data_IF_711461291260
#
_entry.id   IF_711461291260
#
_cell.length_a   1.000
_cell.length_b   1.000
_cell.length_c   1.000
_cell.angle_alpha   90.00
_cell.angle_beta   90.00
_cell.angle_gamma   90.00
#
_symmetry.space_group_name_H-M   'P 1'
#
loop_
_entity.id
_entity.type
_entity.pdbx_description
1 polymer ?
#
# COMPACT_ATOMS: atom_id res chain seq x y z
N UNK A 1 -5.00 15.88 -4.52
CA UNK A 1 -5.11 14.22 -3.65
C UNK A 1 -4.94 12.99 -4.15
N UNK A 2 -3.93 12.06 -3.33
CA UNK A 2 -3.46 10.61 -3.99
C UNK A 2 -4.38 9.95 -3.32
N UNK A 3 -4.37 10.25 -1.93
CA UNK A 3 -4.31 8.78 -0.92
C UNK A 3 -4.88 9.17 0.15
N UNK A 4 -6.26 9.34 0.81
CA UNK A 4 -6.60 9.38 2.12
C UNK A 4 -7.20 8.06 3.01
N UNK A 5 -6.30 8.18 4.12
CA UNK A 5 -6.15 6.97 4.80
C UNK A 5 -7.08 7.44 6.30
N UNK A 6 -8.51 6.46 6.44
CA UNK A 6 -9.47 6.75 7.41
C UNK A 6 -10.41 8.42 7.19
N UNK A 7 -9.93 8.62 5.62
CA UNK A 7 -10.98 10.04 5.75
C UNK A 7 -9.97 11.03 5.96
N UNK A 8 -8.96 11.13 5.73
CA UNK A 8 -7.21 11.58 6.22
C UNK A 8 -6.38 11.82 5.08
N UNK A 9 -6.22 13.02 4.69
CA UNK A 9 -5.38 12.98 3.61
C UNK A 9 -3.98 12.97 4.15
N UNK A 10 -2.81 11.99 3.52
CA UNK A 10 -1.53 11.54 4.19
C UNK A 10 -0.99 12.87 3.95
N UNK A 11 -0.04 12.56 5.26
CA UNK A 11 0.73 13.56 5.31
C UNK A 11 1.56 14.48 4.05
N UNK A 12 2.58 13.33 3.22
CA UNK A 12 3.24 13.89 2.16
C UNK A 12 2.83 12.81 1.31
N UNK A 13 3.02 13.28 0.15
CA UNK A 13 3.03 12.20 -1.31
C UNK A 13 4.23 11.48 -1.48
N UNK A 14 3.82 10.12 -1.58
CA UNK A 14 5.08 9.51 -2.48
C UNK A 14 5.75 10.15 -4.02
N UNK A 15 6.66 9.24 -3.84
CA UNK A 15 7.21 9.87 -5.10
C UNK A 15 7.42 8.51 -5.93
N UNK A 16 7.02 7.68 -5.35
CA UNK A 16 6.55 6.11 -6.22
C UNK A 16 5.15 5.80 -5.75
N UNK A 17 4.27 5.60 -6.86
CA UNK A 17 2.97 4.90 -6.46
C UNK A 17 2.68 3.98 -7.21
N UNK A 18 2.16 2.75 -6.56
CA UNK A 18 2.32 1.40 -7.62
C UNK A 18 0.86 1.07 -7.08
N UNK A 19 -0.39 0.48 -7.85
CA UNK A 19 -1.63 -0.45 -7.63
C UNK A 19 -1.28 -1.68 -8.39
N UNK A 20 -1.65 -2.20 -7.55
CA UNK A 20 -1.00 -4.27 -8.11
C UNK A 20 -2.43 -3.85 -7.83
N UNK A 21 -3.25 -4.95 -8.98
CA UNK A 21 -4.16 -5.91 -8.60
C UNK A 21 -3.83 -7.56 -8.99
N UNK A 22 -3.92 -8.06 -7.82
CA UNK A 22 -3.75 -9.35 -7.10
C UNK A 22 -4.70 -10.63 -7.45
N UNK A 23 -4.78 -11.80 -8.22
CA UNK A 23 -5.42 -12.53 -8.30
C UNK A 23 -5.45 -13.79 -7.35
N UNK A 24 -5.80 -14.20 -6.50
CA UNK A 24 -5.60 -15.02 -5.46
C UNK A 24 -5.92 -16.60 -5.98
N UNK A 25 -5.98 -17.28 -6.31
CA UNK A 25 -6.40 -18.30 -6.60
C UNK A 25 -6.42 -19.89 -5.70
N UNK A 26 -7.46 -20.24 -5.82
CA UNK A 26 -7.52 -21.76 -4.63
C UNK A 26 -6.50 -22.72 -4.45
N UNK A 27 -6.37 -22.97 -3.79
CA UNK A 27 -5.09 -24.18 -3.18
C UNK A 27 -5.24 -25.73 -3.81
N UNK A 28 -7.18 -25.81 -4.50
CA UNK A 28 -7.15 -26.51 -5.69
C UNK A 28 -7.13 -26.54 -7.03
N UNK A 29 -6.14 -25.50 -7.16
CA UNK A 29 -6.18 -25.54 -8.38
C UNK A 29 -5.19 -26.32 -9.22
N UNK A 30 -5.32 -26.94 -9.77
CA UNK A 30 -4.87 -28.51 -10.69
C UNK A 30 -4.75 -28.26 -12.31
N UNK A 31 -4.40 -29.27 -13.41
CA UNK A 31 -4.33 -29.57 -14.43
C UNK A 31 -5.60 -30.62 -14.66
N UNK A 32 -6.58 -30.54 -15.39
CA UNK A 32 -7.47 -31.64 -16.02
C UNK A 32 -6.53 -32.49 -16.80
N UNK A 33 -7.11 -33.77 -16.98
CA UNK A 33 -7.03 -34.83 -17.80
C UNK A 33 -6.35 -34.61 -19.05
N UNK A 34 -6.97 -33.34 -19.98
CA UNK A 34 -7.01 -32.55 -21.26
C UNK A 34 -5.53 -31.86 -20.93
N UNK A 35 -5.26 -31.56 -20.01
CA UNK A 35 -4.49 -30.81 -20.11
C UNK A 35 -3.93 -29.02 -19.81
N UNK A 36 -5.41 -29.03 -19.61
CA UNK A 36 -5.87 -27.60 -19.31
C UNK A 36 -5.71 -27.68 -17.90
N UNK A 37 -5.33 -26.00 -17.43
CA UNK A 37 -5.16 -25.67 -16.41
C UNK A 37 -6.58 -25.01 -15.87
N UNK A 38 -7.26 -25.89 -14.61
CA UNK A 38 -9.05 -25.14 -14.15
C UNK A 38 -8.49 -24.37 -13.10
N UNK A 39 -8.52 -23.00 -13.20
CA UNK A 39 -7.79 -21.90 -12.12
C UNK A 39 -9.10 -21.71 -11.47
N UNK A 40 -8.97 -22.18 -10.20
CA UNK A 40 -9.96 -21.07 -9.14
C UNK A 40 -9.74 -20.15 -8.88
N UNK A 41 -10.13 -19.21 -8.63
CA UNK A 41 -9.77 -17.73 -8.69
C UNK A 41 -10.45 -17.48 -7.41
N UNK A 42 -10.71 -17.46 -6.54
CA UNK A 42 -11.24 -17.24 -5.24
C UNK A 42 -12.01 -15.46 -4.96
N UNK A 43 -10.59 -14.61 -5.49
CA UNK A 43 -11.14 -13.39 -5.06
C UNK A 43 -9.81 -12.39 -5.73
N UNK A 44 -10.33 -11.15 -6.26
CA UNK A 44 -9.09 -10.16 -6.63
C UNK A 44 -9.17 -9.80 -5.56
N UNK A 45 -7.34 -8.98 -4.98
CA UNK A 45 -7.19 -8.05 -4.15
C UNK A 45 -6.20 -7.47 -4.75
N UNK A 46 -6.39 -6.15 -4.29
CA UNK A 46 -5.09 -4.79 -4.34
C UNK A 46 -4.03 -4.70 -3.72
N UNK A 47 -2.73 -4.20 -4.19
CA UNK A 47 -1.77 -4.31 -2.88
C UNK A 47 -1.70 -2.90 -3.81
N UNK A 48 -0.62 -1.98 -2.50
CA UNK A 48 -0.29 -0.50 -3.04
C UNK A 48 0.80 -0.28 -2.33
N UNK A 49 1.56 -0.13 -3.53
CA UNK A 49 3.27 0.10 -3.10
C UNK A 49 3.29 1.32 -3.13
N UNK A 50 4.13 1.84 -2.21
CA UNK A 50 4.83 3.73 -2.18
C UNK A 50 5.74 3.58 -1.61
N UNK A 51 6.96 4.45 -2.42
CA UNK A 51 8.24 5.35 -1.99
C UNK A 51 8.18 6.38 -1.75
N UNK A 52 8.48 6.63 -0.51
CA UNK A 52 8.60 7.93 -0.08
C UNK A 52 10.16 8.43 -0.67
N UNK A 53 10.09 10.31 -0.77
CA UNK A 53 11.61 10.32 -0.71
C UNK A 53 12.29 11.25 0.76
N UNK A 54 12.94 12.31 1.12
CA UNK A 54 12.86 12.69 2.21
C UNK A 54 12.06 13.73 2.73
N UNK A 55 11.71 13.26 4.20
CA UNK A 55 10.59 13.38 4.72
C UNK A 55 11.21 14.21 5.99
N UNK A 56 10.41 15.02 6.75
CA UNK A 56 10.61 15.45 8.04
C UNK A 56 10.03 14.12 8.87
N UNK A 57 10.68 14.49 9.96
CA UNK A 57 10.45 14.11 11.13
C UNK A 57 8.55 13.87 11.60
N UNK A 58 8.13 14.81 11.33
CA UNK A 58 6.51 15.56 11.66
C UNK A 58 5.94 14.31 10.43
N UNK A 59 6.11 14.57 9.55
CA UNK A 59 5.86 13.91 7.66
C UNK A 59 5.79 12.23 8.20
N UNK A 60 6.93 12.08 8.71
CA UNK A 60 7.08 10.05 8.91
C UNK A 60 5.89 9.50 9.85
N UNK A 61 6.17 10.16 11.21
CA UNK A 61 5.21 9.90 12.01
C UNK A 61 3.73 10.14 11.53
N UNK A 62 3.66 11.27 11.11
CA UNK A 62 2.01 11.61 10.51
C UNK A 62 1.59 10.31 9.61
N UNK A 63 2.60 9.55 8.66
CA UNK A 63 2.22 8.55 7.93
C UNK A 63 2.15 7.38 8.74
N UNK A 64 3.18 7.14 9.98
CA UNK A 64 3.03 6.15 10.10
C UNK A 64 1.55 5.88 11.42
N UNK A 65 1.61 7.27 11.93
CA UNK A 65 0.49 7.16 13.10
C UNK A 65 -0.74 6.88 12.21
N UNK A 66 -0.82 7.02 10.78
CA UNK A 66 -2.58 7.06 10.26
C UNK A 66 -2.63 5.77 9.83
N UNK A 67 -1.31 4.95 10.24
CA UNK A 67 -1.32 3.30 10.16
C UNK A 67 -1.39 2.65 10.91
N UNK A 68 -1.54 3.15 12.27
CA UNK A 68 -1.27 2.46 13.37
C UNK A 68 -2.64 0.90 13.72
N UNK A 69 -3.48 1.23 13.13
CA UNK A 69 -4.05 0.18 13.23
C UNK A 69 -4.32 -0.80 12.89
N UNK A 70 -4.62 -2.08 13.16
CA UNK A 70 -4.64 -3.58 12.61
C UNK A 70 -5.07 -3.34 10.94
N UNK A 71 -6.25 -3.32 11.04
CA UNK A 71 -7.18 -2.49 9.50
C UNK A 71 -7.47 -0.73 9.83
N UNK A 72 -7.35 -0.35 8.25
CA UNK A 72 -7.87 0.96 7.97
C UNK A 72 -8.19 1.24 6.40
N UNK A 73 -9.01 2.24 6.63
CA UNK A 73 -9.80 2.54 5.11
C UNK A 73 -9.14 3.65 4.40
N UNK A 74 -8.70 3.29 3.24
CA UNK A 74 -7.69 3.71 2.53
C UNK A 74 -8.38 3.92 1.11
N UNK A 75 -8.81 5.41 0.65
CA UNK A 75 -9.55 5.90 -0.68
C UNK A 75 -8.26 6.05 -1.45
N UNK A 76 -8.30 5.50 -2.93
CA UNK A 76 -7.02 5.56 -3.60
C UNK A 76 -7.45 6.31 -5.01
N UNK A 77 -6.74 6.06 -6.01
CA UNK A 77 -7.11 6.31 -7.44
C UNK A 77 -6.82 4.24 -8.10
N UNK A 78 -7.76 3.41 -8.36
CA UNK A 78 -7.81 2.40 -8.56
C UNK A 78 -7.63 2.16 -10.21
N UNK A 79 -6.81 1.59 -11.02
CA UNK A 79 -6.58 2.28 -12.44
C UNK A 79 -7.69 1.51 -12.98
N UNK A 80 -8.16 -0.19 -12.06
CA UNK A 80 -9.14 -1.48 -12.91
C UNK A 80 -10.40 -0.76 -12.94
N UNK A 81 -10.55 0.20 -12.13
CA UNK A 81 -12.19 1.05 -11.79
C UNK A 81 -11.99 2.47 -12.73
N UNK A 82 -11.37 2.91 -12.76
CA UNK A 82 -10.55 3.88 -13.16
C UNK A 82 -11.29 5.60 -12.65
N UNK A 83 -11.38 5.27 -11.23
CA UNK A 83 -11.98 6.18 -10.58
C UNK A 83 -11.32 6.17 -9.27
N UNK A 84 -11.35 7.08 -8.14
CA UNK A 84 -11.10 6.64 -6.73
C UNK A 84 -12.33 5.99 -6.25
N UNK A 85 -11.58 4.71 -5.25
CA UNK A 85 -12.57 3.85 -4.49
C UNK A 85 -11.93 3.71 -2.92
N UNK A 86 -12.52 3.49 -2.46
CA UNK A 86 -11.88 3.25 -1.13
C UNK A 86 -12.29 1.63 -0.50
N UNK A 87 -11.34 0.83 -0.35
CA UNK A 87 -11.09 -0.28 0.67
C UNK A 87 -10.29 -0.65 1.94
N UNK A 88 -10.89 -1.54 2.65
CA UNK A 88 -9.96 -1.92 3.61
C UNK A 88 -8.59 -2.68 3.44
N UNK A 89 -7.80 -2.08 3.87
CA UNK A 89 -6.01 -2.66 4.03
C UNK A 89 -5.59 -2.46 5.13
N UNK A 90 -4.60 -3.20 5.38
CA UNK A 90 -3.58 -3.57 6.14
C UNK A 90 -1.88 -2.98 5.73
N UNK A 91 -1.45 -2.78 6.57
CA UNK A 91 0.14 -2.34 6.38
C UNK A 91 1.15 -3.80 7.17
N UNK A 92 2.02 -4.26 6.50
CA UNK A 92 2.98 -4.71 7.42
C UNK A 92 4.42 -4.21 7.87
N UNK A 93 5.46 -4.41 7.40
CA UNK A 93 6.74 -4.12 7.78
C UNK A 93 6.52 -2.47 7.41
N UNK A 94 7.34 -1.40 7.99
CA UNK A 94 7.72 0.10 7.50
C UNK A 94 8.95 0.34 7.27
N UNK A 95 9.51 -0.24 6.55
CA UNK A 95 11.01 0.23 6.93
C UNK A 95 11.34 1.73 6.42
N UNK A 96 11.90 2.46 7.81
CA UNK A 96 12.17 3.59 7.27
C UNK A 96 13.93 3.94 7.64
N UNK A 97 14.86 3.25 6.54
CA UNK A 97 15.94 2.62 6.53
C UNK A 97 17.05 3.84 6.81
N UNK A 98 16.69 4.80 5.99
CA UNK A 98 17.72 5.92 6.43
C UNK A 98 17.65 7.21 7.11
N UNK A 99 18.17 7.68 8.61
CA UNK A 99 17.92 8.90 8.80
C UNK A 99 19.32 9.58 8.62
N UNK A 100 19.05 11.21 8.15
CA UNK A 100 19.52 11.68 8.03
C UNK A 100 19.46 13.12 8.93
N UNK A 101 21.18 13.75 9.75
CA UNK A 101 20.49 14.70 10.61
C UNK A 101 21.11 16.08 9.97
N UNK A 102 20.48 17.16 9.77
CA UNK A 102 21.06 18.57 9.14
C UNK A 102 20.50 19.46 9.95
N UNK A 103 21.74 20.10 10.35
CA UNK A 103 21.44 21.32 11.47
C UNK A 103 20.55 21.26 12.69
N UNK A 104 21.11 19.97 13.10
CA UNK A 104 19.99 19.69 14.33
C UNK A 104 18.69 19.53 13.99
N UNK A 105 17.93 19.15 12.29
CA UNK A 105 17.11 18.12 12.09
C UNK A 105 16.72 17.37 11.36
N UNK A 106 16.31 16.13 12.07
CA UNK A 106 16.29 14.73 11.66
C UNK A 106 15.65 14.59 10.05
N UNK A 107 15.88 14.08 9.15
CA UNK A 107 15.24 13.71 8.00
C UNK A 107 15.60 11.85 7.50
N UNK A 108 13.81 11.76 7.12
CA UNK A 108 14.20 10.15 7.08
C UNK A 108 13.64 10.36 5.71
N UNK A 109 15.11 9.20 4.88
CA UNK A 109 14.85 8.91 3.27
C UNK A 109 14.45 7.19 3.43
N UNK A 110 13.65 6.88 2.24
CA UNK A 110 13.47 5.51 1.50
C UNK A 110 12.32 5.37 2.76
N UNK A 111 11.42 5.83 3.15
CA UNK A 111 10.21 4.82 3.74
C UNK A 111 9.54 4.60 2.40
N UNK A 112 9.33 2.87 2.92
CA UNK A 112 8.71 2.15 2.10
C UNK A 112 7.39 1.60 2.37
N UNK A 113 6.19 1.56 2.11
CA UNK A 113 4.70 0.70 2.59
C UNK A 113 4.54 -0.07 1.28
N UNK A 114 3.78 -1.03 1.95
CA UNK A 114 3.23 -1.87 1.21
C UNK A 114 1.73 -1.80 1.89
N UNK A 115 0.56 -1.52 1.27
CA UNK A 115 -0.72 -1.75 1.89
C UNK A 115 -1.47 -2.54 0.77
N UNK A 116 -1.92 -4.18 1.98
CA UNK A 116 -2.60 -5.10 1.30
C UNK A 116 -4.18 -5.15 1.34
N UNK A 117 -4.83 -5.46 0.39
CA UNK A 117 -6.25 -5.21 0.96
C UNK A 117 -6.55 -6.68 1.62
N UNK A 118 -7.56 -6.27 2.77
CA UNK A 118 -8.33 -6.91 3.56
C UNK A 118 -9.07 -8.34 2.60
#
# INVERSE_FOLDING_TARGET
>A
MLIKINGVEIAAYPKEFTVTTLDLDAETTARTADGNLNRDRITVKRQIDMTFGVLTMAQVSGILQAMKDIYFDVEYPDPMVGDYITKTFYVGNRPTPMAIEKNGVIYWDGLKITLTER
#
